data_IF_548810782341
#
_entry.id   IF_548810782341
#
_cell.length_a   1.000
_cell.length_b   1.000
_cell.length_c   1.000
_cell.angle_alpha   90.00
_cell.angle_beta   90.00
_cell.angle_gamma   90.00
#
_symmetry.space_group_name_H-M   'P 1'
#
loop_
_entity.id
_entity.type
_entity.pdbx_description
1 polymer ?
#
# COMPACT_ATOMS: atom_id res chain seq x y z
N UNK A 1 -6.85 -18.18 -0.15
CA UNK A 1 -5.14 -17.47 -0.67
C UNK A 1 -4.32 -18.59 -1.26
N UNK A 2 -3.92 -19.03 -2.94
CA UNK A 2 -3.15 -20.13 -3.08
C UNK A 2 -1.81 -19.43 -3.08
N UNK A 3 -0.82 -19.73 -2.40
CA UNK A 3 0.23 -19.21 -2.92
C UNK A 3 1.33 -19.82 -3.65
N UNK A 4 0.88 -19.76 -4.77
CA UNK A 4 2.05 -20.33 -5.79
C UNK A 4 3.22 -20.33 -5.21
N UNK A 5 3.94 -21.16 -4.96
CA UNK A 5 5.36 -20.77 -4.56
C UNK A 5 6.54 -21.59 -5.84
N UNK A 6 5.63 -22.04 -7.08
CA UNK A 6 6.25 -22.43 -8.39
C UNK A 6 6.52 -21.05 -8.89
N UNK A 7 5.88 -19.79 -8.91
CA UNK A 7 6.51 -18.71 -9.94
C UNK A 7 6.91 -17.68 -8.69
N UNK A 8 7.99 -17.05 -8.85
CA UNK A 8 8.57 -15.62 -8.15
C UNK A 8 7.59 -14.73 -8.92
N UNK A 9 7.36 -13.80 -7.52
CA UNK A 9 6.71 -12.62 -8.37
C UNK A 9 8.20 -11.51 -9.21
N UNK A 10 7.89 -11.45 -10.49
CA UNK A 10 8.95 -10.70 -11.08
C UNK A 10 9.23 -8.92 -10.77
N UNK A 11 7.67 -8.23 -10.23
CA UNK A 11 7.90 -7.20 -9.40
C UNK A 11 9.01 -7.16 -8.27
N UNK A 12 8.60 -8.37 -7.46
CA UNK A 12 9.92 -8.62 -6.07
C UNK A 12 11.20 -8.29 -6.51
N UNK A 13 11.24 -9.55 -7.48
CA UNK A 13 12.68 -9.20 -8.16
C UNK A 13 13.41 -8.38 -9.04
N UNK A 14 12.48 -7.04 -9.34
CA UNK A 14 12.47 -6.52 -10.24
C UNK A 14 13.18 -5.11 -9.02
N UNK A 15 12.62 -5.34 -8.01
CA UNK A 15 12.98 -4.26 -6.87
C UNK A 15 14.09 -4.72 -6.04
N UNK A 16 14.32 -5.90 -6.20
CA UNK A 16 15.54 -6.60 -5.31
C UNK A 16 16.89 -5.83 -6.54
N UNK A 17 16.26 -5.78 -7.73
CA UNK A 17 17.61 -4.99 -8.41
C UNK A 17 18.02 -3.62 -8.52
N UNK A 18 16.82 -3.33 -7.68
CA UNK A 18 16.82 -1.73 -7.68
C UNK A 18 16.33 -1.23 -6.40
N UNK A 19 17.01 -1.42 -5.16
CA UNK A 19 16.13 -1.34 -4.12
C UNK A 19 15.90 0.27 -3.70
N UNK A 20 16.26 1.12 -4.52
CA UNK A 20 16.38 2.37 -3.93
C UNK A 20 14.89 3.04 -5.18
N UNK A 21 14.41 2.01 -5.48
CA UNK A 21 12.86 2.70 -5.97
C UNK A 21 11.69 2.77 -4.77
N UNK A 22 11.12 3.68 -4.78
CA UNK A 22 9.88 4.18 -3.84
C UNK A 22 8.56 2.95 -3.74
N UNK A 23 8.26 2.28 -2.54
CA UNK A 23 7.43 1.16 -2.31
C UNK A 23 6.26 2.04 -1.44
N UNK A 24 4.92 1.92 -1.75
CA UNK A 24 3.85 2.95 -1.80
C UNK A 24 3.17 1.69 -0.80
N UNK A 25 2.90 1.18 0.13
CA UNK A 25 2.44 0.73 1.40
C UNK A 25 0.88 1.51 1.26
N UNK A 26 0.15 0.11 1.30
CA UNK A 26 -1.20 0.10 1.91
C UNK A 26 -1.68 -0.04 3.19
N UNK A 27 -2.38 0.59 3.87
CA UNK A 27 -2.69 0.46 5.15
C UNK A 27 -3.33 -0.39 5.91
N UNK A 28 -2.89 -1.69 5.19
CA UNK A 28 -3.31 -2.95 5.66
C UNK A 28 -1.71 -3.56 6.51
N UNK A 29 -0.80 -3.05 6.07
CA UNK A 29 0.56 -3.38 6.74
C UNK A 29 0.35 -2.80 7.88
N UNK A 30 0.19 -1.55 8.51
CA UNK A 30 -0.10 -1.04 9.75
C UNK A 30 -0.65 -1.55 10.84
N UNK A 31 -1.85 -2.58 10.10
CA UNK A 31 -2.66 -3.18 11.10
C UNK A 31 -2.76 -4.34 11.37
N UNK A 32 -2.99 -4.78 12.34
CA UNK A 32 -3.04 -7.00 12.65
C UNK A 32 -3.42 -7.24 11.72
N UNK A 33 -3.19 -8.29 11.38
CA UNK A 33 -3.60 -9.16 10.49
C UNK A 33 -5.08 -10.28 10.56
N UNK A 34 -5.42 -10.17 12.06
CA UNK A 34 -6.45 -10.95 13.22
C UNK A 34 -7.20 -9.25 13.13
N UNK A 35 -7.59 -9.00 12.22
CA UNK A 35 -8.76 -7.98 12.53
C UNK A 35 -10.23 -8.00 12.25
N UNK A 36 -10.30 -9.58 11.61
CA UNK A 36 -11.41 -10.44 12.01
C UNK A 36 -11.07 -11.25 13.19
N UNK A 37 -12.36 -10.45 14.30
CA UNK A 37 -12.29 -11.69 15.01
C UNK A 37 -13.13 -12.72 14.45
N UNK A 38 -12.78 -13.75 13.93
CA UNK A 38 -13.26 -15.13 13.56
C UNK A 38 -12.82 -15.77 14.68
N UNK A 39 -13.84 -15.88 15.55
CA UNK A 39 -14.68 -16.50 16.93
C UNK A 39 -14.59 -17.95 16.69
N UNK A 40 -13.88 -18.09 14.94
CA UNK A 40 -13.62 -20.13 14.44
C UNK A 40 -12.84 -20.20 14.80
N UNK A 41 -10.94 -19.79 14.82
CA UNK A 41 -9.92 -19.85 15.04
C UNK A 41 -9.21 -19.80 15.99
N UNK A 42 -9.60 -19.21 17.25
CA UNK A 42 -9.34 -19.31 18.42
C UNK A 42 -7.86 -18.68 18.96
N UNK A 43 -7.59 -18.03 17.63
CA UNK A 43 -5.81 -17.58 17.55
C UNK A 43 -5.96 -16.25 18.89
N UNK A 44 -5.01 -16.62 19.58
CA UNK A 44 -5.15 -15.14 20.52
C UNK A 44 -4.49 -13.68 19.64
N UNK A 45 -5.04 -13.02 20.49
CA UNK A 45 -5.06 -11.77 20.10
C UNK A 45 -3.37 -11.36 20.00
N UNK A 46 -3.16 -10.68 18.74
CA UNK A 46 -1.54 -10.56 18.48
C UNK A 46 -1.30 -9.26 19.01
N UNK A 47 -0.85 -8.39 20.34
CA UNK A 47 -0.35 -7.57 20.11
C UNK A 47 0.26 -6.58 19.34
N UNK A 48 -0.22 -5.00 19.23
CA UNK A 48 0.59 -4.51 18.06
C UNK A 48 2.00 -4.00 18.46
N UNK A 49 2.66 -4.30 19.37
CA UNK A 49 3.87 -4.25 19.77
C UNK A 49 4.98 -5.33 19.15
N UNK A 50 3.82 -6.55 19.21
CA UNK A 50 4.80 -7.81 18.76
C UNK A 50 4.75 -7.32 17.59
N UNK A 51 3.96 -7.22 16.42
CA UNK A 51 3.74 -6.71 15.28
C UNK A 51 4.65 -5.99 14.64
N UNK A 52 4.60 -4.83 15.55
CA UNK A 52 5.78 -3.64 15.30
C UNK A 52 7.49 -4.37 15.37
N UNK A 53 7.88 -5.10 16.25
CA UNK A 53 9.08 -5.74 16.61
C UNK A 53 9.57 -6.34 15.34
N UNK A 54 8.72 -7.08 15.21
CA UNK A 54 9.08 -8.53 14.33
C UNK A 54 8.97 -8.60 13.39
N UNK A 55 8.03 -7.57 12.73
CA UNK A 55 7.57 -7.38 11.43
C UNK A 55 7.90 -5.83 10.58
N UNK A 56 7.26 -4.87 11.09
CA UNK A 56 7.20 -3.65 10.63
C UNK A 56 8.74 -2.95 11.13
N UNK A 57 9.32 -3.26 12.21
CA UNK A 57 10.32 -2.39 12.40
C UNK A 57 11.70 -3.25 11.54
N UNK A 58 11.89 -4.40 10.99
CA UNK A 58 12.44 -5.61 10.22
C UNK A 58 12.41 -4.78 8.53
N UNK A 59 10.90 -4.20 8.16
CA UNK A 59 10.82 -3.82 7.23
C UNK A 59 11.27 -2.46 6.76
N UNK A 60 11.14 -1.96 8.05
CA UNK A 60 11.61 -0.58 7.62
C UNK A 60 13.18 -0.01 8.02
N UNK A 61 13.54 -0.84 8.80
CA UNK A 61 15.36 -1.42 8.19
C UNK A 61 15.60 -1.86 7.07
N UNK A 62 15.05 -3.02 6.51
CA UNK A 62 15.16 -3.25 5.13
C UNK A 62 14.91 -2.73 3.63
N UNK A 63 14.52 -1.62 4.31
CA UNK A 63 13.84 -0.65 2.75
C UNK A 63 13.79 0.96 3.42
N UNK A 64 13.96 1.58 2.22
CA UNK A 64 14.80 2.98 2.79
C UNK A 64 13.15 3.67 2.43
N UNK A 65 13.05 3.66 1.10
CA UNK A 65 12.18 4.63 0.49
C UNK A 65 10.45 3.83 0.58
N UNK A 66 10.59 3.69 1.89
CA UNK A 66 9.05 3.48 2.02
C UNK A 66 8.03 4.96 2.18
N UNK A 67 6.84 4.63 1.71
CA UNK A 67 5.90 5.70 1.34
C UNK A 67 3.96 5.22 2.00
N UNK A 68 3.62 6.10 2.25
CA UNK A 68 2.06 5.79 2.10
C UNK A 68 1.56 7.43 1.18
N UNK A 69 0.35 6.64 0.97
CA UNK A 69 -0.98 8.43 0.70
C UNK A 69 -1.22 8.77 1.73
N UNK A 70 -1.77 10.33 1.81
CA UNK A 70 -2.50 10.88 2.34
C UNK A 70 -4.13 9.94 2.89
N UNK A 71 -4.05 9.55 1.97
CA UNK A 71 -5.76 8.96 2.17
C UNK A 71 -5.09 7.86 2.74
N UNK A 72 -4.45 6.67 2.78
CA UNK A 72 -4.06 6.00 3.60
C UNK A 72 -3.80 6.14 5.01
N UNK A 73 -2.87 6.95 5.17
CA UNK A 73 -2.78 7.95 6.55
C UNK A 73 -3.51 8.48 7.51
N UNK A 74 -4.72 8.79 6.66
CA UNK A 74 -6.19 9.11 7.17
C UNK A 74 -7.09 8.24 7.69
N UNK A 75 -6.79 6.74 7.47
CA UNK A 75 -7.46 5.37 7.72
C UNK A 75 -6.61 5.00 8.58
N UNK A 76 -5.60 5.28 9.55
CA UNK A 76 -4.26 4.57 10.20
C UNK A 76 -4.11 5.24 11.26
N UNK A 77 -5.44 6.52 11.21
CA UNK A 77 -4.62 7.80 12.17
C UNK A 77 -4.82 7.52 13.76
N UNK A 78 -6.06 6.49 14.27
CA UNK A 78 -6.11 6.15 15.59
C UNK A 78 -5.03 5.24 16.00
N UNK A 79 -4.70 5.53 17.39
CA UNK A 79 -4.11 4.41 18.58
C UNK A 79 -2.76 4.02 17.73
N UNK A 80 -2.22 2.88 18.78
CA UNK A 80 -0.34 2.39 18.76
C UNK A 80 -0.31 2.39 17.11
N UNK A 81 -0.66 2.19 16.09
CA UNK A 81 -0.74 1.92 14.46
C UNK A 81 -0.19 3.52 13.92
N UNK A 82 -0.96 4.78 14.32
CA UNK A 82 -1.25 5.78 13.70
C UNK A 82 -0.14 6.53 14.63
N UNK A 83 0.03 6.27 16.04
CA UNK A 83 1.76 6.71 16.43
C UNK A 83 2.47 6.01 16.00
N UNK A 84 2.78 4.85 15.61
CA UNK A 84 3.66 4.65 14.90
C UNK A 84 4.33 5.17 13.35
N UNK A 85 3.17 5.15 13.35
CA UNK A 85 3.10 5.65 11.47
C UNK A 85 3.89 7.64 11.64
N UNK A 86 2.91 8.05 12.44
CA UNK A 86 3.31 9.39 12.84
C UNK A 86 4.51 9.49 13.89
N UNK A 87 5.68 8.27 13.68
CA UNK A 87 6.54 8.14 14.26
C UNK A 87 7.80 8.07 13.13
N UNK A 88 7.55 7.03 12.22
CA UNK A 88 8.23 7.10 10.81
C UNK A 88 8.04 8.25 10.10
N UNK A 89 7.17 9.34 9.99
CA UNK A 89 7.10 10.23 9.58
C UNK A 89 7.54 11.03 9.87
N UNK A 90 7.86 11.19 11.31
CA UNK A 90 8.23 12.87 11.80
C UNK A 90 9.41 12.45 12.14
N UNK A 91 10.26 11.32 12.24
CA UNK A 91 11.38 10.97 12.13
C UNK A 91 12.74 11.71 11.64
N UNK A 92 13.92 12.11 11.88
CA UNK A 92 15.16 12.84 11.17
C UNK A 92 15.87 12.17 11.13
N UNK A 93 16.53 12.08 9.73
CA UNK A 93 15.79 12.06 8.36
C UNK A 93 14.68 10.61 8.27
N UNK A 94 13.37 11.22 7.99
CA UNK A 94 11.88 10.39 7.63
C UNK A 94 12.44 9.19 6.88
N UNK A 95 12.19 8.14 7.72
CA UNK A 95 11.97 6.59 7.35
C UNK A 95 10.58 6.47 6.68
N UNK A 96 9.92 7.11 6.49
CA UNK A 96 8.24 6.70 5.90
C UNK A 96 7.74 8.58 4.98
N UNK A 97 7.86 7.90 3.98
CA UNK A 97 7.35 9.52 3.09
C UNK A 97 5.43 9.41 2.95
N UNK A 98 5.64 10.56 3.01
CA UNK A 98 3.67 11.13 2.51
C UNK A 98 3.51 11.67 1.23
N UNK A 99 2.85 11.27 0.60
CA UNK A 99 2.15 11.20 -0.94
C UNK A 99 1.39 12.60 -0.73
N UNK A 100 1.62 13.62 -0.77
CA UNK A 100 0.12 14.51 -1.08
C UNK A 100 -0.83 14.96 -2.52
N UNK A 101 -1.52 14.76 -2.82
CA UNK A 101 -1.80 15.50 -4.05
C UNK A 101 -1.93 17.25 -4.15
N UNK A 102 -1.47 17.81 -3.19
CA UNK A 102 -0.89 18.89 -2.69
C UNK A 102 0.73 19.16 -3.49
N UNK A 103 0.96 18.19 -3.75
CA UNK A 103 2.35 18.11 -4.23
C UNK A 103 2.37 18.34 -5.90
N UNK A 104 1.18 17.81 -6.27
CA UNK A 104 0.68 17.82 -8.11
C UNK A 104 0.69 18.87 -8.63
N UNK A 105 1.21 19.30 -9.77
CA UNK A 105 0.67 20.44 -10.74
C UNK A 105 -0.55 20.01 -10.66
N UNK A 106 -0.71 21.32 -11.35
CA UNK A 106 -2.47 21.57 -12.66
C UNK A 106 -2.91 19.87 -13.26
N UNK A 107 -1.72 19.99 -14.11
CA UNK A 107 -1.75 18.87 -15.42
C UNK A 107 -2.00 17.63 -14.58
N UNK A 108 -0.19 17.07 -13.77
CA UNK A 108 -0.68 16.43 -13.14
C UNK A 108 -2.24 15.77 -12.27
N UNK A 109 -2.87 16.94 -11.62
CA UNK A 109 -4.09 16.75 -10.84
C UNK A 109 -5.29 16.42 -11.65
N UNK A 110 -4.96 16.58 -12.97
CA UNK A 110 -5.94 16.43 -14.14
C UNK A 110 -6.15 14.88 -14.28
N UNK A 111 -4.84 14.34 -14.56
CA UNK A 111 -4.30 12.98 -15.13
C UNK A 111 -4.92 12.15 -13.88
N UNK A 112 -4.34 12.25 -12.41
CA UNK A 112 -4.51 11.52 -10.78
C UNK A 112 -6.21 12.01 -11.03
N UNK A 113 -6.64 13.06 -11.11
CA UNK A 113 -8.78 12.81 -10.99
C UNK A 113 -9.48 11.47 -11.85
N UNK A 114 -8.21 11.90 -13.38
CA UNK A 114 -8.84 10.53 -13.95
C UNK A 114 -8.81 9.15 -14.15
N UNK A 115 -7.52 8.72 -13.79
CA UNK A 115 -6.96 7.80 -12.95
C UNK A 115 -8.10 6.90 -12.02
N UNK A 116 -8.24 7.68 -11.19
CA UNK A 116 -8.91 7.64 -10.00
C UNK A 116 -10.36 7.24 -10.38
N UNK A 117 -11.05 8.03 -10.91
CA UNK A 117 -12.32 7.47 -11.95
C UNK A 117 -11.91 5.72 -12.62
N UNK A 118 -10.76 5.67 -12.99
CA UNK A 118 -10.86 4.53 -14.06
C UNK A 118 -10.76 3.39 -13.01
N UNK A 119 -9.70 3.80 -12.04
CA UNK A 119 -9.60 2.52 -10.83
C UNK A 119 -10.99 2.28 -10.02
N UNK A 120 -11.68 3.82 -9.60
CA UNK A 120 -12.71 3.51 -9.17
C UNK A 120 -13.90 2.40 -9.45
N UNK A 121 -14.03 2.83 -10.80
CA UNK A 121 -15.12 1.47 -11.64
C UNK A 121 -14.79 0.14 -11.20
N UNK A 122 -13.83 -0.44 -10.76
CA UNK A 122 -13.92 -1.89 -10.17
C UNK A 122 -13.74 -2.16 -8.69
N UNK A 123 -13.87 -0.95 -8.04
CA UNK A 123 -14.08 -0.69 -6.65
C UNK A 123 -15.04 -0.76 -6.16
N UNK A 124 -15.50 -0.39 -4.61
CA UNK A 124 -16.46 0.14 -3.97
C UNK A 124 -16.52 1.75 -3.44
N UNK A 125 -14.94 2.02 -3.46
CA UNK A 125 -15.05 3.17 -4.12
C UNK A 125 -15.51 4.71 -5.29
N UNK A 126 -16.39 5.25 -4.60
CA UNK A 126 -17.38 6.38 -5.14
C UNK A 126 -16.52 8.11 -5.37
N UNK A 127 -15.75 8.36 -6.26
CA UNK A 127 -15.28 9.32 -6.26
C UNK A 127 -15.93 11.08 -5.58
N UNK A 128 -17.18 10.76 -6.36
CA UNK A 128 -18.12 11.98 -6.39
C UNK A 128 -18.57 12.15 -4.69
N UNK A 129 -18.53 11.14 -3.68
CA UNK A 129 -18.98 10.71 -2.71
C UNK A 129 -17.78 10.99 -1.51
N UNK A 130 -16.55 10.53 -2.08
CA UNK A 130 -15.99 10.37 -1.20
C UNK A 130 -15.87 9.64 -0.22
N UNK A 131 -16.43 8.22 -0.28
CA UNK A 131 -16.76 7.34 0.50
C UNK A 131 -15.28 6.68 1.28
N UNK A 132 -15.51 6.27 2.32
CA UNK A 132 -14.15 5.11 3.06
C UNK A 132 -13.60 4.25 2.16
N UNK A 133 -14.63 3.18 1.95
CA UNK A 133 -14.72 1.58 1.34
C UNK A 133 -13.69 2.09 0.27
N UNK A 134 -12.33 1.41 0.09
CA UNK A 134 -11.38 1.27 -0.94
C UNK A 134 -10.66 2.75 -1.54
N UNK A 135 -10.41 3.50 -0.42
CA UNK A 135 -10.32 5.50 -0.99
C UNK A 135 -8.79 5.35 -0.83
N UNK A 136 -8.65 4.64 0.20
CA UNK A 136 -6.92 4.54 0.62
C UNK A 136 -6.07 3.89 -0.56
N UNK A 137 -6.77 2.91 -1.14
CA UNK A 137 -6.04 1.65 -2.62
C UNK A 137 -6.31 3.19 -3.44
N UNK A 138 -7.51 2.90 -4.03
CA UNK A 138 -7.86 3.62 -4.86
C UNK A 138 -6.91 5.32 -5.17
N UNK A 139 -7.14 6.10 -4.37
CA UNK A 139 -6.19 7.42 -4.44
C UNK A 139 -4.49 6.97 -4.34
N UNK A 140 -4.42 6.18 -3.26
CA UNK A 140 -2.89 5.94 -3.59
C UNK A 140 -2.60 5.34 -5.44
N UNK A 141 -2.92 4.29 -5.70
CA UNK A 141 -2.78 3.76 -7.11
C UNK A 141 -2.79 4.70 -8.17
N UNK A 142 -3.65 5.85 -7.94
CA UNK A 142 -3.83 6.74 -8.94
C UNK A 142 -2.44 7.99 -8.89
N UNK A 143 -2.21 8.27 -7.60
CA UNK A 143 -1.33 9.44 -7.21
C UNK A 143 0.44 8.39 -7.73
N UNK A 144 0.65 7.10 -7.16
CA UNK A 144 1.57 6.45 -7.82
C UNK A 144 1.46 6.28 -9.70
N UNK A 145 0.44 6.23 -9.86
CA UNK A 145 0.46 6.19 -11.73
C UNK A 145 0.62 7.50 -12.26
N UNK A 146 0.16 8.23 -11.56
CA UNK A 146 0.12 9.48 -12.06
C UNK A 146 1.56 10.18 -11.87
N UNK A 147 2.76 9.81 -10.87
CA UNK A 147 4.12 10.33 -10.49
C UNK A 147 5.13 9.47 -11.30
N UNK A 148 4.85 8.32 -12.17
CA UNK A 148 5.05 6.92 -12.34
C UNK A 148 6.56 6.49 -11.21
N UNK A 149 5.91 6.34 -10.08
CA UNK A 149 6.24 5.39 -9.38
C UNK A 149 5.68 3.94 -9.38
N UNK A 150 6.42 2.87 -9.72
CA UNK A 150 6.19 1.28 -9.89
C UNK A 150 5.69 0.11 -8.72
N UNK A 151 6.24 0.59 -8.06
CA UNK A 151 5.36 -0.39 -6.64
C UNK A 151 4.49 0.21 -5.85
N UNK A 152 3.65 -0.67 -5.97
CA UNK A 152 2.40 -0.81 -4.66
C UNK A 152 2.16 -2.46 -4.02
N UNK A 153 2.65 -2.49 -2.75
CA UNK A 153 2.75 -2.98 -1.71
C UNK A 153 0.95 -3.29 -0.97
N UNK A 154 0.65 -4.41 -1.15
CA UNK A 154 -0.71 -4.79 -0.28
C UNK A 154 -1.33 -5.89 0.47
N UNK A 155 -1.73 -6.48 1.30
CA UNK A 155 -1.84 -7.70 1.88
C UNK A 155 -3.68 -8.09 1.11
N UNK A 156 -4.07 -7.17 0.22
CA UNK A 156 -5.51 -7.20 -0.06
C UNK A 156 -5.22 -7.54 -1.98
N UNK A 157 -5.82 -8.89 -1.97
CA UNK A 157 -5.77 -9.27 -3.33
C UNK A 157 -7.02 -8.29 -4.25
N UNK A 158 -7.70 -8.02 -3.69
CA UNK A 158 -8.52 -6.95 -4.45
C UNK A 158 -7.65 -5.74 -5.28
N UNK A 159 -7.14 -5.22 -4.15
CA UNK A 159 -6.09 -3.76 -4.64
C UNK A 159 -5.04 -4.80 -5.38
N UNK A 160 -4.67 -5.53 -5.26
CA UNK A 160 -3.61 -6.24 -5.73
C UNK A 160 -3.99 -6.59 -7.39
N UNK A 161 -5.38 -7.06 -7.68
CA UNK A 161 -5.73 -7.11 -8.74
C UNK A 161 -5.83 -5.91 -9.98
N UNK A 162 -6.42 -4.88 -9.52
CA UNK A 162 -6.37 -3.35 -10.12
C UNK A 162 -5.02 -3.25 -11.28
N UNK A 163 -4.01 -3.86 -10.30
CA UNK A 163 -3.06 -3.67 -10.93
C UNK A 163 -2.84 -4.60 -11.92
N UNK A 164 -2.79 -6.57 -11.54
CA UNK A 164 -2.31 -7.36 -12.45
C UNK A 164 -3.21 -7.91 -13.96
N UNK A 165 -4.55 -7.07 -13.50
CA UNK A 165 -5.34 -7.48 -14.50
C UNK A 165 -5.94 -5.73 -15.34
N UNK A 166 -4.78 -4.66 -15.21
CA UNK A 166 -5.37 -3.49 -15.54
C UNK A 166 -5.64 -3.84 -17.06
N UNK A 167 -5.44 -4.15 -17.83
CA UNK A 167 -5.76 -4.27 -19.15
C UNK A 167 -7.08 -4.41 -19.84
N UNK A 168 -7.59 -5.40 -18.47
CA UNK A 168 -8.82 -6.15 -18.83
C UNK A 168 -10.11 -5.09 -18.54
N UNK A 169 -9.21 -4.65 -16.99
CA UNK A 169 -9.82 -3.86 -15.74
C UNK A 169 -10.05 -2.40 -16.73
N UNK A 170 -8.96 -1.87 -17.34
CA UNK A 170 -8.77 -0.78 -18.15
C UNK A 170 -8.41 0.35 -16.97
N UNK A 171 -7.96 -0.36 -15.89
CA UNK A 171 -7.28 1.04 -15.02
C UNK A 171 -6.21 2.46 -15.14
N UNK A 172 -5.87 1.45 -16.16
CA UNK A 172 -4.41 2.58 -16.50
C UNK A 172 -3.07 2.31 -15.69
N UNK A 173 -3.26 1.10 -15.06
CA UNK A 173 -2.27 1.08 -13.99
C UNK A 173 -0.78 0.02 -15.02
N UNK A 174 -0.97 0.44 -16.43
CA UNK A 174 0.36 -0.44 -16.58
C UNK A 174 1.28 -0.54 -16.61
N UNK A 175 1.81 0.30 -15.86
CA UNK A 175 3.30 0.35 -15.39
C UNK A 175 3.38 0.42 -13.95
N UNK A 176 2.66 -0.30 -13.29
CA UNK A 176 2.27 -0.39 -11.93
C UNK A 176 2.78 -2.11 -11.60
N UNK A 177 3.59 -2.39 -10.77
CA UNK A 177 3.82 -3.42 -10.19
C UNK A 177 3.58 -3.58 -8.93
N UNK A 178 2.40 -4.73 -8.61
CA UNK A 178 2.10 -5.38 -7.49
C UNK A 178 2.86 -6.57 -6.54
N UNK A 179 3.60 -5.79 -5.37
CA UNK A 179 4.18 -7.07 -4.38
C UNK A 179 3.14 -7.19 -3.70
N UNK A 180 3.14 -8.15 -3.12
CA UNK A 180 2.20 -8.81 -1.83
C UNK A 180 3.16 -8.32 -0.53
N UNK A 181 2.42 -8.24 0.38
CA UNK A 181 3.01 -7.92 1.60
C UNK A 181 3.77 -8.87 2.45
N UNK A 182 3.36 -9.97 2.14
CA UNK A 182 4.78 -11.12 2.93
C UNK A 182 5.79 -11.20 1.89
N UNK A 183 5.90 -10.81 0.93
CA UNK A 183 7.13 -10.87 0.34
C UNK A 183 8.02 -9.77 0.81
N UNK A 184 7.88 -8.48 0.96
CA UNK A 184 8.48 -7.41 1.82
C UNK A 184 9.11 -8.07 2.90
N UNK A 185 7.92 -8.52 3.77
CA UNK A 185 7.86 -9.41 5.01
C UNK A 185 8.67 -10.34 5.68
N UNK A 186 8.98 -11.02 4.92
CA UNK A 186 9.54 -12.46 4.76
C UNK A 186 11.02 -12.16 4.27
N UNK A 187 11.62 -11.19 3.17
CA UNK A 187 12.62 -10.97 3.11
C UNK A 187 13.20 -9.98 3.50
N UNK A 188 12.56 -9.27 4.70
CA UNK A 188 12.77 -8.02 5.56
C UNK A 188 13.89 -8.69 6.98
N UNK A 189 13.10 -10.62 7.45
CA UNK A 189 13.32 -11.04 8.57
C UNK A 189 15.10 -11.80 8.84
#
# INVERSE_FOLDING_TARGET
MDVKVDKVNEAFLSLMQDPNQFITLDANFFLLPNRYNDSKLNVPDMPMDFWITNWLDPLFSCFQNLAIHEAVNDEIFSGQAGDYVNAKLTSIPPTLFLHKDSQLSPEELIIRNTKEALIAQNTKYIPELDNKDDRGEVKTLAYISTKNLIYFASHDDNALKLIKNCEELKTSLDEQKAIHMYELIIFSL
#
